data_IF_863672329625
#
_entry.id   IF_863672329625
#
_cell.length_a   1.000
_cell.length_b   1.000
_cell.length_c   1.000
_cell.angle_alpha   90.00
_cell.angle_beta   90.00
_cell.angle_gamma   90.00
#
_symmetry.space_group_name_H-M   'P 1'
#
loop_
_entity.id
_entity.type
_entity.pdbx_description
1 polymer ?
#
# COMPACT_ATOMS: atom_id res chain seq x y z
N UNK A 1 0.87 16.14 -6.40
CA UNK A 1 0.16 15.49 -7.46
C UNK A 1 -0.98 14.68 -7.01
N UNK A 2 -1.29 14.06 -6.21
CA UNK A 2 -2.05 13.40 -5.64
C UNK A 2 -3.33 13.97 -5.24
N UNK A 3 -3.18 15.27 -5.07
CA UNK A 3 -4.87 16.32 -4.29
C UNK A 3 -4.97 17.12 -5.84
N UNK A 4 -4.24 17.24 -6.95
CA UNK A 4 -4.80 17.74 -8.06
C UNK A 4 -5.34 16.60 -9.06
N UNK A 5 -5.33 15.44 -8.71
CA UNK A 5 -5.68 14.68 -9.79
C UNK A 5 -7.00 13.59 -8.54
N UNK A 6 -7.17 13.82 -7.18
CA UNK A 6 -8.25 13.74 -6.14
C UNK A 6 -9.64 14.98 -6.63
N UNK A 7 -8.73 16.00 -6.42
CA UNK A 7 -9.71 17.04 -6.76
C UNK A 7 -10.55 17.00 -8.02
N UNK A 8 -9.57 16.75 -8.91
CA UNK A 8 -10.43 15.90 -10.54
C UNK A 8 -11.35 15.45 -10.48
N UNK A 9 -10.97 13.92 -9.98
CA UNK A 9 -11.81 12.97 -9.78
C UNK A 9 -13.11 13.72 -8.77
N UNK A 10 -12.91 14.00 -7.96
CA UNK A 10 -13.75 14.42 -6.89
C UNK A 10 -14.54 15.54 -7.73
N UNK A 11 -14.35 16.48 -8.64
CA UNK A 11 -15.26 17.32 -9.22
C UNK A 11 -15.86 16.50 -10.73
N UNK A 12 -15.15 15.60 -11.20
CA UNK A 12 -16.17 14.57 -11.92
C UNK A 12 -17.16 13.83 -11.32
N UNK A 13 -16.54 13.23 -10.25
CA UNK A 13 -17.90 12.36 -9.87
C UNK A 13 -19.12 12.96 -9.49
N UNK A 14 -18.76 13.94 -8.33
CA UNK A 14 -19.76 15.10 -7.82
C UNK A 14 -21.03 15.56 -8.92
N UNK A 15 -20.08 16.20 -9.78
CA UNK A 15 -20.71 17.36 -10.60
C UNK A 15 -22.17 16.42 -11.67
N UNK A 16 -22.46 15.58 -12.40
CA UNK A 16 -23.31 14.77 -12.81
C UNK A 16 -24.54 14.75 -11.74
N UNK A 17 -24.05 13.83 -10.90
CA UNK A 17 -25.31 13.59 -9.59
C UNK A 17 -26.12 14.95 -9.70
N UNK A 18 -25.12 15.86 -9.22
CA UNK A 18 -25.96 17.19 -8.91
C UNK A 18 -26.78 17.90 -9.87
N UNK A 19 -26.08 17.97 -11.66
CA UNK A 19 -26.96 18.30 -12.11
C UNK A 19 -28.36 17.58 -12.55
N UNK A 20 -28.56 16.35 -12.55
CA UNK A 20 -29.66 15.49 -12.79
C UNK A 20 -30.59 15.99 -11.65
N UNK A 21 -29.97 16.33 -10.03
CA UNK A 21 -31.00 16.29 -8.92
C UNK A 21 -31.44 17.75 -8.94
N UNK A 22 -30.86 18.78 -9.49
CA UNK A 22 -31.31 20.08 -10.13
C UNK A 22 -32.23 20.06 -11.09
N UNK A 23 -32.25 19.05 -12.35
CA UNK A 23 -33.72 18.63 -12.96
C UNK A 23 -34.66 18.03 -12.21
N UNK A 24 -34.29 17.11 -11.44
CA UNK A 24 -34.87 16.34 -10.63
C UNK A 24 -36.03 17.49 -10.25
N UNK A 25 -35.77 17.74 -9.11
CA UNK A 25 -36.25 19.11 -8.30
C UNK A 25 -37.03 19.93 -9.02
N UNK A 26 -36.51 20.69 -10.24
CA UNK A 26 -37.49 21.35 -11.35
C UNK A 26 -38.45 21.07 -12.01
N UNK A 27 -38.70 19.33 -12.35
CA UNK A 27 -39.47 18.78 -12.63
C UNK A 27 -40.30 18.44 -11.78
N UNK A 28 -40.10 18.25 -10.60
CA UNK A 28 -40.67 18.38 -9.31
C UNK A 28 -41.70 19.25 -9.07
N UNK A 29 -41.49 20.56 -9.37
CA UNK A 29 -41.90 21.71 -9.55
C UNK A 29 -42.50 22.38 -10.32
N UNK A 30 -42.50 21.68 -11.40
CA UNK A 30 -43.31 22.09 -12.62
C UNK A 30 -44.54 21.24 -12.64
N UNK A 31 -44.43 19.39 -12.05
CA UNK A 31 -45.58 18.76 -11.67
C UNK A 31 -46.57 19.82 -10.73
N UNK A 32 -45.70 20.25 -9.60
CA UNK A 32 -46.88 20.61 -8.67
C UNK A 32 -47.15 22.26 -9.15
N UNK A 33 -46.48 22.78 -10.42
CA UNK A 33 -47.54 24.26 -10.93
C UNK A 33 -47.89 23.66 -11.68
N UNK A 34 -48.20 22.62 -12.63
CA UNK A 34 -49.20 21.96 -13.36
C UNK A 34 -50.58 21.53 -12.49
N UNK A 35 -50.19 20.85 -11.65
CA UNK A 35 -51.63 20.52 -10.49
C UNK A 35 -52.20 21.51 -10.35
N UNK A 36 -51.81 22.68 -10.03
CA UNK A 36 -52.36 23.87 -9.51
C UNK A 36 -52.78 25.02 -10.84
N UNK A 37 -52.50 24.37 -11.84
CA UNK A 37 -52.92 24.99 -12.99
C UNK A 37 -52.60 26.55 -13.21
N UNK A 38 -51.26 26.54 -12.50
CA UNK A 38 -50.21 28.40 -12.87
C UNK A 38 -49.91 28.29 -14.27
N UNK A 39 -50.01 29.00 -15.20
CA UNK A 39 -50.54 28.66 -16.52
C UNK A 39 -48.45 29.38 -17.03
N UNK A 40 -48.38 28.15 -17.68
CA UNK A 40 -46.97 28.38 -18.38
C UNK A 40 -45.59 28.40 -17.23
N UNK A 41 -45.89 28.67 -16.14
CA UNK A 41 -45.28 28.40 -15.02
C UNK A 41 -44.06 26.93 -14.90
N UNK A 42 -45.13 25.63 -15.19
CA UNK A 42 -44.67 24.46 -15.15
C UNK A 42 -43.22 24.71 -16.32
N UNK A 43 -43.33 24.90 -17.45
CA UNK A 43 -42.47 24.60 -18.79
C UNK A 43 -41.32 26.15 -18.43
N UNK A 44 -41.60 27.20 -17.97
CA UNK A 44 -40.81 28.29 -17.42
C UNK A 44 -39.73 27.55 -16.28
N UNK A 45 -40.05 27.13 -15.09
CA UNK A 45 -39.18 26.55 -14.53
C UNK A 45 -38.35 25.59 -14.77
N UNK A 46 -38.67 24.50 -15.37
CA UNK A 46 -38.04 23.44 -16.41
C UNK A 46 -36.66 24.40 -17.03
N UNK A 47 -37.35 25.22 -17.63
CA UNK A 47 -36.30 25.63 -18.85
C UNK A 47 -35.16 26.73 -18.22
N UNK A 48 -35.48 27.43 -17.18
CA UNK A 48 -34.99 28.47 -15.95
C UNK A 48 -34.30 26.99 -15.58
N UNK A 49 -34.23 26.02 -15.34
CA UNK A 49 -33.32 24.78 -14.14
C UNK A 49 -32.05 24.60 -15.08
N UNK A 50 -32.91 24.10 -15.87
CA UNK A 50 -31.89 23.65 -17.66
C UNK A 50 -30.50 24.58 -17.91
N UNK A 51 -31.32 25.76 -18.21
CA UNK A 51 -30.23 26.84 -18.44
C UNK A 51 -29.48 27.36 -17.38
N UNK A 52 -29.90 27.33 -15.97
CA UNK A 52 -28.58 27.09 -15.24
C UNK A 52 -27.51 26.41 -15.08
N UNK A 53 -28.26 25.37 -15.15
CA UNK A 53 -27.56 23.65 -15.52
C UNK A 53 -26.77 24.13 -16.59
N UNK A 54 -27.22 24.16 -17.26
CA UNK A 54 -26.18 24.40 -18.81
C UNK A 54 -25.06 25.32 -18.18
N UNK A 55 -25.32 26.54 -17.64
CA UNK A 55 -24.31 27.62 -17.17
C UNK A 55 -23.11 27.18 -16.45
N UNK A 56 -23.73 26.72 -15.30
CA UNK A 56 -23.35 26.01 -14.11
C UNK A 56 -21.56 24.80 -14.95
N UNK A 57 -22.34 23.90 -15.87
CA UNK A 57 -21.95 22.59 -16.54
C UNK A 57 -20.96 23.25 -17.52
N UNK A 58 -20.86 24.56 -17.93
CA UNK A 58 -19.69 25.06 -18.82
C UNK A 58 -18.72 25.76 -17.78
N UNK A 59 -18.82 26.18 -16.76
CA UNK A 59 -18.07 26.80 -15.52
C UNK A 59 -16.52 25.85 -15.25
N UNK A 60 -17.69 24.59 -14.60
CA UNK A 60 -17.20 23.24 -13.94
C UNK A 60 -16.01 23.19 -15.09
N UNK A 61 -16.62 23.03 -16.76
CA UNK A 61 -16.13 22.23 -18.41
C UNK A 61 -14.50 23.12 -18.10
N UNK A 62 -14.85 24.25 -17.58
CA UNK A 62 -14.10 25.49 -17.88
C UNK A 62 -12.87 25.14 -16.80
N UNK A 63 -13.34 24.47 -15.46
CA UNK A 63 -12.07 23.80 -14.38
C UNK A 63 -11.68 22.89 -14.61
N UNK A 64 -12.18 21.49 -14.93
CA UNK A 64 -11.48 20.89 -15.74
C UNK A 64 -10.43 20.74 -16.60
N UNK A 65 -10.53 21.80 -17.14
CA UNK A 65 -9.48 22.02 -18.32
C UNK A 65 -8.48 22.57 -17.17
N UNK A 66 -8.56 23.63 -16.47
CA UNK A 66 -7.70 23.95 -15.22
C UNK A 66 -6.62 22.78 -14.76
N UNK A 67 -7.37 22.02 -14.39
CA UNK A 67 -7.25 20.57 -13.92
C UNK A 67 -6.08 19.92 -14.81
N UNK A 68 -6.76 19.73 -15.84
CA UNK A 68 -5.75 19.15 -17.16
C UNK A 68 -4.58 19.75 -17.59
N UNK A 69 -4.71 20.63 -17.63
CA UNK A 69 -3.25 21.54 -18.03
C UNK A 69 -2.75 21.56 -16.92
N UNK A 70 -2.48 21.79 -15.71
CA UNK A 70 -2.06 21.33 -14.44
C UNK A 70 -1.39 19.89 -14.00
N UNK A 71 -2.60 19.02 -14.06
CA UNK A 71 -1.97 17.72 -14.04
C UNK A 71 -1.25 17.43 -15.49
N UNK A 72 -1.23 17.77 -16.61
CA UNK A 72 -0.34 17.46 -17.87
C UNK A 72 1.09 18.09 -17.03
N UNK A 73 1.27 19.54 -16.62
CA UNK A 73 2.74 19.71 -16.56
C UNK A 73 3.34 19.02 -15.35
N UNK A 74 2.42 18.87 -14.37
CA UNK A 74 3.29 18.08 -13.38
C UNK A 74 3.47 16.63 -13.72
N UNK A 75 2.88 16.10 -14.62
CA UNK A 75 2.89 14.75 -15.37
C UNK A 75 4.29 14.82 -15.83
N UNK A 76 4.33 15.70 -16.82
CA UNK A 76 5.66 16.13 -17.49
C UNK A 76 6.55 16.38 -16.68
N UNK A 77 6.80 16.97 -15.58
CA UNK A 77 8.07 17.11 -14.81
C UNK A 77 8.36 15.48 -13.85
N UNK A 78 7.63 15.32 -13.85
CA UNK A 78 7.52 13.90 -12.93
C UNK A 78 8.07 12.71 -13.63
N UNK A 79 7.54 12.78 -15.14
CA UNK A 79 7.98 11.54 -16.08
C UNK A 79 9.30 11.97 -16.82
N UNK A 80 9.82 13.48 -16.96
CA UNK A 80 10.51 14.32 -17.76
C UNK A 80 9.73 13.71 -19.23
N UNK A 81 9.08 13.00 -19.62
CA UNK A 81 8.59 13.36 -20.93
C UNK A 81 6.95 14.33 -21.55
N UNK A 82 7.41 15.16 -22.62
CA UNK A 82 6.12 15.54 -22.85
C UNK A 82 5.03 14.87 -22.97
N UNK A 83 3.92 15.30 -23.02
CA UNK A 83 2.48 15.13 -22.70
C UNK A 83 1.30 16.14 -23.25
N UNK A 84 0.21 15.35 -23.85
CA UNK A 84 -1.27 15.51 -23.87
C UNK A 84 -1.84 15.42 -23.41
N UNK A 85 -2.68 16.18 -23.01
CA UNK A 85 -4.07 16.13 -22.50
C UNK A 85 -5.31 16.59 -22.49
N UNK A 86 -6.27 15.72 -23.20
CA UNK A 86 -7.39 16.35 -23.51
C UNK A 86 -8.12 16.47 -22.64
N UNK A 87 -9.20 17.28 -21.77
CA UNK A 87 -9.94 17.22 -20.76
C UNK A 87 -11.16 16.46 -20.75
N UNK A 88 -11.08 15.60 -19.90
CA UNK A 88 -12.33 14.96 -19.65
C UNK A 88 -13.71 15.76 -19.68
N UNK A 89 -15.00 15.18 -20.09
CA UNK A 89 -16.28 15.39 -20.00
C UNK A 89 -16.88 14.83 -18.59
N UNK A 90 -17.37 16.00 -18.00
CA UNK A 90 -17.50 16.01 -16.43
C UNK A 90 -18.57 14.64 -16.03
N UNK A 91 -18.18 14.15 -15.20
CA UNK A 91 -19.16 12.42 -15.22
C UNK A 91 -19.03 11.20 -16.00
N UNK A 92 -17.65 11.71 -16.60
CA UNK A 92 -17.19 10.37 -17.34
C UNK A 92 -16.60 9.14 -17.05
N UNK A 93 -16.31 9.52 -15.37
CA UNK A 93 -15.12 8.84 -14.54
C UNK A 93 -14.03 8.56 -14.54
N UNK A 94 -13.21 7.65 -13.69
CA UNK A 94 -11.76 7.49 -13.66
C UNK A 94 -11.45 7.09 -15.13
N UNK A 95 -11.57 5.85 -16.20
CA UNK A 95 -11.61 5.77 -17.27
C UNK A 95 -11.01 6.88 -18.22
N UNK A 96 -12.20 7.67 -18.15
CA UNK A 96 -12.06 8.89 -19.32
C UNK A 96 -11.16 9.97 -18.70
N UNK A 97 -10.94 9.53 -17.31
CA UNK A 97 -9.66 10.93 -17.28
C UNK A 97 -8.70 10.07 -18.03
N UNK A 98 -7.94 9.57 -17.56
CA UNK A 98 -6.85 8.28 -18.32
C UNK A 98 -6.60 8.23 -19.71
N UNK A 99 -8.32 8.15 -20.46
CA UNK A 99 -7.78 8.18 -22.14
C UNK A 99 -7.84 9.51 -22.15
N UNK A 100 -8.07 11.14 -21.63
CA UNK A 100 -7.71 12.42 -21.74
C UNK A 100 -6.18 12.40 -22.10
N UNK A 101 -5.21 11.38 -21.49
CA UNK A 101 -4.02 11.31 -21.83
C UNK A 101 -3.66 10.49 -23.01
N UNK A 102 -2.45 11.24 -23.55
CA UNK A 102 -1.83 9.96 -24.92
C UNK A 102 -1.32 9.43 -24.65
N UNK A 103 -1.34 8.46 -25.15
CA UNK A 103 -0.83 7.02 -25.65
C UNK A 103 1.13 7.41 -24.90
N UNK A 104 1.56 6.45 -23.85
CA UNK A 104 3.20 6.68 -23.55
C UNK A 104 3.22 7.43 -21.63
N UNK A 105 4.27 7.48 -21.31
CA UNK A 105 4.92 7.53 -20.01
C UNK A 105 4.00 8.39 -19.10
N UNK A 106 2.89 9.63 -19.71
CA UNK A 106 2.55 10.40 -18.69
C UNK A 106 0.52 9.96 -18.76
N UNK A 107 0.44 8.82 -19.66
CA UNK A 107 -0.88 7.94 -20.00
C UNK A 107 -0.55 6.84 -18.76
N UNK A 108 1.00 5.88 -19.06
CA UNK A 108 0.85 5.20 -17.90
C UNK A 108 0.69 5.44 -16.61
N UNK A 109 1.48 6.49 -16.50
CA UNK A 109 2.00 7.58 -14.70
C UNK A 109 0.30 7.74 -13.95
N UNK A 110 -0.75 8.32 -14.85
CA UNK A 110 -2.02 8.87 -14.73
C UNK A 110 -2.56 7.45 -14.60
N UNK A 111 -2.29 6.21 -15.39
CA UNK A 111 -3.67 5.08 -15.55
C UNK A 111 -2.88 4.63 -14.08
N UNK A 112 -1.54 4.05 -13.26
CA UNK A 112 -1.07 3.40 -12.55
C UNK A 112 -1.86 4.38 -10.91
N UNK A 113 -1.62 5.85 -10.46
CA UNK A 113 -2.40 6.58 -10.15
C UNK A 113 -3.86 6.75 -10.06
N UNK A 114 -4.69 6.69 -10.83
CA UNK A 114 -5.99 6.05 -10.69
C UNK A 114 -6.52 4.93 -11.03
N UNK A 115 -5.55 4.00 -11.02
CA UNK A 115 -6.43 2.79 -11.12
C UNK A 115 -6.73 2.34 -9.79
N UNK A 116 -5.79 2.89 -8.33
CA UNK A 116 -6.26 3.05 -6.81
C UNK A 116 -7.07 3.86 -6.12
N UNK A 117 -7.64 4.85 -7.06
CA UNK A 117 -8.30 6.10 -6.41
C UNK A 117 -10.08 5.70 -6.21
N UNK A 118 -10.68 4.60 -6.26
CA UNK A 118 -11.52 3.79 -5.83
C UNK A 118 -11.42 3.19 -4.62
N UNK A 119 -10.24 2.58 -4.26
CA UNK A 119 -10.34 1.63 -3.27
C UNK A 119 -8.91 2.44 -2.22
N UNK A 120 -8.70 3.52 -2.50
CA UNK A 120 -7.38 4.11 -1.56
C UNK A 120 -7.86 4.43 -0.12
N UNK A 121 -7.24 4.22 1.16
CA UNK A 121 -7.72 4.34 1.99
C UNK A 121 -6.70 5.35 2.93
N UNK A 122 -6.97 6.38 3.85
CA UNK A 122 -6.52 7.23 4.16
C UNK A 122 -6.26 7.61 5.58
N UNK A 123 -5.73 7.05 6.16
CA UNK A 123 -5.25 7.09 7.89
C UNK A 123 -5.71 8.48 8.75
N UNK A 124 -6.24 9.05 9.16
CA UNK A 124 -6.20 10.20 9.74
C UNK A 124 -5.35 10.03 10.39
N UNK A 125 -4.21 11.18 10.61
CA UNK A 125 -3.06 11.48 11.64
C UNK A 125 -3.51 11.29 13.39
N UNK A 126 -4.31 11.34 13.82
CA UNK A 126 -4.90 10.81 15.36
C UNK A 126 -5.19 9.26 15.45
N UNK A 127 -5.12 8.31 14.06
CA UNK A 127 -5.54 7.56 14.40
C UNK A 127 -4.12 6.62 14.13
N UNK A 128 -3.20 6.76 13.08
CA UNK A 128 -1.90 6.64 12.65
C UNK A 128 -1.26 6.60 14.24
N UNK A 129 -1.22 7.98 14.85
CA UNK A 129 -0.69 8.23 16.24
C UNK A 129 -1.01 7.00 17.10
N UNK A 130 -1.68 6.24 17.06
CA UNK A 130 -3.42 5.38 18.11
C UNK A 130 -2.77 4.18 17.75
N UNK A 131 -2.17 4.15 16.32
CA UNK A 131 -2.17 2.70 15.97
C UNK A 131 -1.26 1.90 17.07
N UNK A 132 -2.12 0.41 17.26
CA UNK A 132 -0.92 -0.74 18.72
C UNK A 132 0.36 -0.55 18.14
N UNK A 133 0.73 -1.39 19.45
CA UNK A 133 2.15 -1.63 19.08
C UNK A 133 2.35 -3.04 19.56
N UNK A 134 3.24 -4.13 18.65
CA UNK A 134 3.13 -5.59 18.55
C UNK A 134 4.80 -5.88 19.42
N UNK A 135 4.95 -5.72 20.76
CA UNK A 135 6.35 -5.61 21.61
C UNK A 135 6.83 -7.27 22.04
N UNK A 136 5.48 -7.81 21.74
CA UNK A 136 5.14 -9.49 22.62
C UNK A 136 5.48 -10.23 21.50
N UNK A 137 6.46 -11.30 21.46
CA UNK A 137 6.09 -12.81 20.88
C UNK A 137 4.81 -13.07 21.23
N UNK A 138 3.64 -13.64 20.41
CA UNK A 138 2.14 -14.59 20.87
C UNK A 138 2.95 -15.56 20.76
N UNK A 139 2.48 -16.15 22.08
CA UNK A 139 2.35 -17.65 22.52
C UNK A 139 2.18 -18.74 21.32
N UNK A 140 1.22 -18.07 20.43
CA UNK A 140 0.80 -18.76 19.09
C UNK A 140 1.33 -19.30 17.93
N UNK A 141 2.58 -18.02 18.31
CA UNK A 141 3.96 -18.27 17.18
C UNK A 141 4.99 -19.67 17.94
N UNK A 142 4.99 -19.78 19.30
CA UNK A 142 5.65 -20.88 20.07
C UNK A 142 4.90 -22.03 19.34
N UNK A 143 3.88 -21.70 20.22
CA UNK A 143 2.67 -23.17 19.60
C UNK A 143 3.27 -23.90 18.49
N UNK A 144 2.86 -22.79 16.98
CA UNK A 144 2.88 -23.41 16.17
C UNK A 144 4.18 -23.81 15.74
N UNK A 145 5.43 -23.25 15.93
CA UNK A 145 6.96 -23.47 15.63
C UNK A 145 6.80 -25.55 16.35
N UNK A 146 6.95 -25.69 17.89
CA UNK A 146 6.72 -26.58 18.05
C UNK A 146 5.76 -27.44 17.48
N UNK A 147 4.53 -27.59 16.88
CA UNK A 147 3.73 -28.27 16.41
C UNK A 147 4.24 -28.72 15.28
N UNK A 148 4.99 -28.09 14.54
CA UNK A 148 5.56 -28.14 13.04
C UNK A 148 6.47 -28.75 12.91
N UNK A 149 7.79 -28.54 13.86
CA UNK A 149 9.27 -28.97 13.89
C UNK A 149 9.07 -30.27 15.20
N UNK A 150 8.37 -30.23 15.96
CA UNK A 150 8.50 -31.05 17.71
C UNK A 150 9.44 -29.99 18.38
N UNK A 151 9.56 -30.13 19.87
CA UNK A 151 9.78 -29.70 20.69
C UNK A 151 11.37 -28.88 20.86
N UNK A 152 12.46 -29.68 20.18
CA UNK A 152 13.79 -29.43 20.08
C UNK A 152 14.22 -28.54 19.14
N UNK A 153 13.52 -28.72 18.12
CA UNK A 153 14.03 -28.18 17.01
C UNK A 153 12.96 -27.08 16.79
N UNK A 154 11.66 -26.96 16.92
CA UNK A 154 10.60 -25.89 17.45
C UNK A 154 11.12 -24.77 18.78
N UNK A 155 11.71 -25.35 19.58
CA UNK A 155 12.54 -24.23 20.45
C UNK A 155 13.67 -23.63 20.05
N UNK A 156 14.57 -24.09 19.11
CA UNK A 156 15.75 -23.34 18.49
C UNK A 156 15.36 -22.20 17.37
N UNK A 157 14.79 -23.08 16.82
CA UNK A 157 14.06 -21.96 15.74
C UNK A 157 12.63 -20.89 16.42
N UNK A 158 11.82 -21.23 17.40
CA UNK A 158 11.94 -19.84 18.16
C UNK A 158 12.89 -19.14 19.32
N UNK A 159 14.04 -19.27 19.02
CA UNK A 159 15.14 -18.59 20.07
C UNK A 159 15.58 -17.87 19.01
N UNK A 160 15.78 -18.61 17.53
CA UNK A 160 16.62 -17.41 16.12
C UNK A 160 15.43 -16.73 15.67
N UNK A 161 14.16 -17.13 15.60
CA UNK A 161 13.25 -16.03 15.04
C UNK A 161 12.55 -14.82 16.01
N UNK A 162 12.67 -15.58 17.25
CA UNK A 162 12.36 -14.65 18.51
C UNK A 162 13.71 -13.75 19.17
N UNK A 163 14.95 -13.96 18.37
CA UNK A 163 16.00 -12.78 18.40
C UNK A 163 15.78 -11.60 19.29
N UNK A 164 16.55 -10.89 19.87
CA UNK A 164 16.13 -9.50 20.43
C UNK A 164 16.57 -8.51 19.55
N UNK A 165 17.58 -8.87 17.95
CA UNK A 165 17.52 -8.24 17.29
C UNK A 165 16.92 -8.35 15.93
N UNK A 166 15.87 -9.75 15.75
CA UNK A 166 14.71 -10.23 14.98
C UNK A 166 13.64 -9.40 15.49
N UNK A 167 12.70 -9.07 14.06
CA UNK A 167 11.42 -8.39 14.19
C UNK A 167 10.45 -9.54 13.32
N UNK A 168 11.10 -10.33 12.42
CA UNK A 168 9.89 -10.92 11.86
C UNK A 168 8.58 -11.31 12.18
N UNK A 169 8.41 -11.63 13.43
CA UNK A 169 7.11 -12.03 14.24
C UNK A 169 6.35 -10.59 14.16
N UNK A 170 7.17 -9.77 15.60
CA UNK A 170 6.25 -8.04 15.51
C UNK A 170 6.18 -7.52 14.14
N UNK A 171 6.66 -7.53 13.17
CA UNK A 171 6.31 -7.05 12.09
C UNK A 171 6.08 -7.65 11.11
N UNK A 172 6.04 -8.77 10.52
CA UNK A 172 5.00 -9.45 9.45
C UNK A 172 4.30 -11.23 10.22
N UNK A 173 4.52 -11.27 11.23
CA UNK A 173 3.55 -12.19 12.20
C UNK A 173 1.85 -11.78 12.20
N UNK A 174 1.18 -12.70 11.72
CA UNK A 174 -0.55 -12.14 12.40
C UNK A 174 -1.16 -11.83 13.01
N UNK A 175 -0.71 -11.79 14.15
CA UNK A 175 -0.88 -10.99 15.24
C UNK A 175 -0.53 -9.15 15.40
N UNK A 176 0.13 -8.73 13.68
CA UNK A 176 0.15 -7.44 13.16
C UNK A 176 -1.16 -7.27 13.06
N UNK A 177 -1.83 -5.98 13.59
CA UNK A 177 -3.33 -5.90 13.32
C UNK A 177 -3.03 -4.58 12.21
N UNK A 178 -3.96 -4.89 11.33
CA UNK A 178 -3.93 -4.09 10.38
C UNK A 178 -3.81 -1.86 10.03
N UNK A 179 -4.34 -1.80 11.24
CA UNK A 179 -4.17 -0.45 11.76
C UNK A 179 -2.74 0.31 11.68
N UNK A 180 -1.68 -1.15 12.78
CA UNK A 180 -0.49 -0.78 12.52
C UNK A 180 0.48 -0.87 11.12
N UNK A 181 -0.02 -2.01 10.56
CA UNK A 181 0.29 -2.04 9.06
C UNK A 181 -0.06 -0.93 8.19
N UNK A 182 -1.40 -0.08 8.29
CA UNK A 182 -1.71 1.29 7.77
C UNK A 182 -0.34 2.18 8.17
N UNK A 183 -0.75 2.52 9.51
CA UNK A 183 0.48 3.15 10.13
C UNK A 183 1.91 3.29 9.72
N UNK A 184 2.46 2.01 9.27
CA UNK A 184 3.34 1.27 9.00
C UNK A 184 4.19 1.86 7.45
N UNK A 185 3.01 1.47 6.45
CA UNK A 185 3.04 1.95 5.15
C UNK A 185 2.95 3.36 5.15
N UNK A 186 1.88 4.22 5.15
CA UNK A 186 1.89 4.98 5.31
C UNK A 186 2.20 6.47 5.98
N UNK A 187 3.18 6.24 7.07
CA UNK A 187 3.27 6.83 7.59
C UNK A 187 4.71 6.38 8.50
N UNK A 188 5.62 5.69 8.45
CA UNK A 188 6.92 4.88 8.93
C UNK A 188 6.66 4.59 10.21
N UNK A 189 5.39 4.59 11.17
CA UNK A 189 5.64 4.22 12.48
C UNK A 189 5.62 2.41 12.32
N UNK A 190 6.95 2.57 13.43
CA UNK A 190 7.26 0.99 13.41
C UNK A 190 6.30 0.38 14.55
N UNK A 191 5.47 -0.53 14.32
CA UNK A 191 5.07 -1.43 14.96
C UNK A 191 5.18 -2.17 16.37
N UNK A 192 6.34 -2.70 16.40
CA UNK A 192 7.48 -2.54 17.87
C UNK A 192 7.32 -1.59 18.27
N UNK A 193 6.93 -0.34 18.21
CA UNK A 193 7.06 0.46 19.40
C UNK A 193 8.66 0.77 19.56
N UNK A 194 9.49 0.77 18.89
CA UNK A 194 10.70 0.89 19.31
C UNK A 194 11.16 2.43 19.44
N UNK A 195 11.71 2.79 21.03
CA UNK A 195 12.12 4.01 21.70
C UNK A 195 13.71 4.43 21.53
N UNK A 196 14.83 3.70 20.65
CA UNK A 196 15.80 3.14 20.74
C UNK A 196 15.95 4.59 19.19
N UNK A 197 17.20 5.28 19.78
CA UNK A 197 17.56 6.91 18.64
C UNK A 197 17.56 7.02 17.41
N UNK A 198 17.10 5.36 16.79
CA UNK A 198 17.71 4.44 15.02
C UNK A 198 16.02 4.37 15.04
N UNK A 199 15.17 4.06 15.86
CA UNK A 199 13.64 3.58 15.22
C UNK A 199 12.68 4.32 16.17
N UNK A 200 12.92 4.87 16.92
CA UNK A 200 11.62 6.01 17.51
C UNK A 200 11.13 7.21 16.28
N UNK A 201 9.95 6.32 16.85
CA UNK A 201 8.95 7.31 15.86
C UNK A 201 8.28 8.58 16.68
N UNK A 202 8.06 9.77 16.29
CA UNK A 202 7.41 10.77 17.09
C UNK A 202 6.97 11.84 15.85
N UNK A 203 5.90 12.67 16.63
CA UNK A 203 5.09 13.66 16.19
C UNK A 203 5.23 14.62 16.64
N UNK A 204 6.34 15.67 15.91
CA UNK A 204 6.36 16.98 16.57
C UNK A 204 5.13 17.94 17.24
N UNK A 205 5.05 18.86 17.61
CA UNK A 205 3.96 19.60 17.34
C UNK A 205 3.55 20.77 16.60
N UNK A 206 4.23 20.79 15.44
CA UNK A 206 4.19 21.43 13.76
C UNK A 206 4.07 20.81 12.86
N UNK A 207 3.52 19.08 13.71
CA UNK A 207 3.16 18.25 12.86
C UNK A 207 3.80 17.27 12.32
N UNK A 208 5.45 17.44 12.30
CA UNK A 208 6.64 17.21 11.43
C UNK A 208 6.56 15.63 12.22
N UNK A 209 7.25 14.42 11.28
CA UNK A 209 7.53 13.46 12.03
C UNK A 209 8.78 12.90 11.90
N UNK A 210 9.35 12.51 12.86
CA UNK A 210 10.82 12.00 13.03
C UNK A 210 10.90 10.64 12.92
N UNK A 211 11.64 9.42 11.67
CA UNK A 211 11.97 8.23 12.49
C UNK A 211 13.28 7.86 11.73
N UNK A 212 13.56 7.02 11.84
CA UNK A 212 14.26 6.17 11.24
C UNK A 212 13.93 4.76 9.97
N UNK A 213 12.87 4.55 11.12
CA UNK A 213 12.63 3.37 10.28
C UNK A 213 12.42 3.26 8.73
N UNK A 214 13.12 1.82 8.73
CA UNK A 214 13.41 1.75 6.92
C UNK A 214 12.27 0.55 6.35
N UNK A 215 11.33 1.18 5.62
CA UNK A 215 10.32 0.52 5.07
C UNK A 215 9.66 1.01 3.34
N UNK A 216 9.93 0.59 2.78
CA UNK A 216 9.20 0.24 1.24
C UNK A 216 7.88 1.26 1.08
N UNK A 217 7.43 1.02 -0.02
CA UNK A 217 5.87 1.75 -0.16
C UNK A 217 5.01 0.33 0.01
N UNK A 218 5.26 -1.00 0.55
CA UNK A 218 4.81 -1.53 1.42
C UNK A 218 4.84 -2.50 2.38
N UNK A 219 4.04 -2.83 3.19
CA UNK A 219 3.81 -3.60 4.69
C UNK A 219 2.98 -4.48 4.11
N UNK A 220 3.63 -5.93 4.37
CA UNK A 220 2.62 -7.36 4.40
C UNK A 220 3.32 -7.93 6.00
N UNK A 221 1.66 -8.65 5.80
CA UNK A 221 2.09 -9.86 7.00
C UNK A 221 1.68 -10.75 6.67
N UNK A 222 2.33 -11.99 7.34
CA UNK A 222 1.35 -13.79 6.62
C UNK A 222 0.12 -13.72 7.95
N UNK A 223 -1.18 -14.08 7.43
CA UNK A 223 -2.36 -13.96 7.94
C UNK A 223 -2.57 -14.97 8.76
N UNK A 224 -1.60 -15.93 9.03
CA UNK A 224 -1.51 -17.52 10.15
C UNK A 224 -0.62 -17.34 10.36
N UNK A 225 -0.23 -18.21 11.73
CA UNK A 225 1.25 -18.84 12.00
C UNK A 225 1.59 -20.01 11.22
N UNK A 226 1.07 -20.87 10.38
CA UNK A 226 0.99 -21.56 9.73
C UNK A 226 1.88 -20.97 8.00
N UNK A 227 0.70 -20.28 7.40
CA UNK A 227 1.67 -18.81 6.57
C UNK A 227 3.04 -18.80 6.57
N UNK A 228 3.26 -18.12 8.07
CA UNK A 228 4.74 -17.62 8.28
C UNK A 228 5.37 -18.68 8.38
N UNK A 229 5.25 -19.90 8.83
CA UNK A 229 6.10 -21.32 8.93
C UNK A 229 6.67 -21.75 8.04
N UNK A 230 5.71 -21.84 6.65
CA UNK A 230 6.07 -22.07 5.34
C UNK A 230 7.27 -22.12 4.75
N UNK A 231 8.09 -20.79 4.79
CA UNK A 231 9.10 -20.67 3.87
C UNK A 231 10.15 -21.07 5.18
N UNK A 232 10.09 -20.70 6.60
CA UNK A 232 11.23 -21.75 7.43
C UNK A 232 11.03 -23.34 7.13
N UNK A 233 9.91 -24.07 6.99
CA UNK A 233 9.60 -25.15 6.85
C UNK A 233 10.41 -25.41 5.11
N UNK A 234 9.96 -25.21 4.00
CA UNK A 234 10.77 -24.94 3.10
C UNK A 234 12.30 -24.86 3.10
N UNK A 235 12.81 -24.20 3.59
CA UNK A 235 14.42 -23.68 3.82
C UNK A 235 15.29 -24.74 4.43
N UNK A 236 14.23 -25.08 6.02
CA UNK A 236 14.82 -26.32 6.76
C UNK A 236 14.91 -27.40 5.87
N UNK A 237 13.96 -27.80 5.18
CA UNK A 237 13.48 -28.95 3.83
C UNK A 237 14.50 -29.01 2.90
N UNK A 238 15.10 -27.59 2.42
CA UNK A 238 16.50 -27.82 1.35
C UNK A 238 17.24 -27.60 2.26
N UNK A 239 18.07 -27.57 3.50
CA UNK A 239 19.05 -27.63 4.21
C UNK A 239 18.90 -29.19 5.10
N UNK A 240 18.62 -30.06 4.72
CA UNK A 240 18.80 -31.29 4.85
C UNK A 240 17.79 -31.68 6.05
N UNK A 241 16.59 -31.15 6.65
CA UNK A 241 16.15 -31.26 7.17
C UNK A 241 16.51 -30.92 9.49
N UNK A 242 17.56 -30.35 9.13
CA UNK A 242 18.33 -29.90 10.53
C UNK A 242 18.83 -28.93 10.81
N UNK A 243 18.83 -28.29 11.96
CA UNK A 243 19.52 -27.06 12.28
C UNK A 243 20.75 -26.16 12.10
N UNK A 244 21.57 -27.67 12.33
CA UNK A 244 22.98 -27.87 11.89
C UNK A 244 23.35 -27.72 10.54
N UNK A 245 22.33 -28.49 9.51
CA UNK A 245 22.46 -28.26 8.25
C UNK A 245 21.78 -26.56 7.68
N UNK A 246 21.23 -26.25 8.58
CA UNK A 246 20.77 -24.68 8.44
C UNK A 246 21.85 -23.96 7.84
N UNK A 247 22.54 -24.07 9.85
CA UNK A 247 23.58 -23.27 9.98
C UNK A 247 24.90 -23.21 9.11
N UNK A 248 24.92 -24.26 8.77
CA UNK A 248 26.28 -24.54 7.99
C UNK A 248 25.54 -23.93 6.59
N UNK A 249 24.46 -24.23 5.88
CA UNK A 249 24.03 -23.51 4.91
C UNK A 249 24.14 -21.82 4.88
N UNK A 250 23.67 -21.21 5.93
CA UNK A 250 23.61 -20.24 6.86
C UNK A 250 25.48 -19.38 6.13
N UNK A 251 26.09 -20.43 6.74
CA UNK A 251 27.45 -20.00 6.84
C UNK A 251 28.05 -19.67 5.48
N UNK A 252 27.86 -21.06 5.02
CA UNK A 252 28.22 -21.16 3.52
C UNK A 252 28.21 -19.69 2.24
N UNK A 253 26.58 -19.38 3.22
CA UNK A 253 25.96 -18.05 1.79
C UNK A 253 26.56 -16.89 2.25
N UNK A 254 27.54 -17.03 3.81
CA UNK A 254 27.03 -15.15 4.72
C UNK A 254 28.11 -14.89 3.54
N UNK A 255 27.53 -13.34 3.66
CA UNK A 255 28.26 -12.12 3.23
C UNK A 255 28.36 -10.97 4.58
N UNK A 256 29.29 -10.38 5.44
CA UNK A 256 29.96 -10.01 6.20
C UNK A 256 29.06 -10.39 7.43
N UNK A 257 28.61 -11.86 7.80
CA UNK A 257 27.83 -12.11 8.37
C UNK A 257 25.81 -12.13 8.44
N UNK A 258 25.60 -11.90 7.18
CA UNK A 258 24.22 -11.87 7.10
C UNK A 258 24.16 -12.73 5.60
N UNK A 259 22.95 -13.09 5.63
CA UNK A 259 21.78 -13.79 4.31
C UNK A 259 20.67 -13.03 3.98
N UNK A 260 20.56 -12.98 2.87
CA UNK A 260 19.38 -12.84 1.91
C UNK A 260 18.44 -13.51 1.93
N UNK A 261 17.65 -14.50 1.44
CA UNK A 261 17.28 -15.29 1.05
C UNK A 261 15.55 -15.38 0.79
N UNK A 262 15.24 -15.13 -0.46
CA UNK A 262 14.12 -15.50 -1.00
C UNK A 262 13.55 -16.87 -1.63
N UNK A 263 12.74 -17.26 -0.68
CA UNK A 263 12.05 -18.29 -0.57
C UNK A 263 10.73 -18.16 -2.11
N UNK A 264 10.33 -18.68 -2.80
CA UNK A 264 9.33 -18.48 -3.61
C UNK A 264 8.59 -19.02 -3.02
N UNK A 265 6.85 -18.34 -3.52
CA UNK A 265 5.73 -18.88 -2.89
C UNK A 265 5.22 -19.93 -3.09
N UNK A 266 5.54 -21.08 -5.06
CA UNK A 266 5.07 -22.39 -5.20
C UNK A 266 6.46 -23.27 -4.43
N UNK A 267 7.35 -22.99 -4.22
CA UNK A 267 8.88 -23.89 -3.12
C UNK A 267 8.01 -23.68 -1.45
N UNK A 268 7.65 -22.57 -1.26
CA UNK A 268 7.04 -22.40 -0.06
C UNK A 268 6.09 -23.32 0.24
N UNK A 269 4.84 -23.41 -0.68
CA UNK A 269 3.67 -23.93 -0.45
C UNK A 269 2.94 -22.56 -0.05
N UNK A 270 3.15 -21.38 -0.19
CA UNK A 270 2.04 -20.05 -0.45
C UNK A 270 1.24 -19.93 -1.69
N UNK A 271 -0.37 -19.88 -1.08
CA UNK A 271 -1.00 -19.40 -1.50
C UNK A 271 -1.46 -17.84 -1.17
N UNK A 272 -2.39 -17.22 -2.57
CA UNK A 272 -3.87 -16.21 -2.13
C UNK A 272 -4.30 -16.64 -0.72
N UNK A 273 -4.05 -15.62 -0.67
CA UNK A 273 -4.98 -15.38 1.48
C UNK A 273 -3.47 -15.77 2.39
N UNK A 274 -2.38 -16.32 1.95
CA UNK A 274 -1.48 -16.48 2.97
C UNK A 274 -1.29 -14.91 3.53
N UNK A 275 -0.82 -14.32 2.99
CA UNK A 275 -0.61 -12.67 2.79
C UNK A 275 -1.63 -11.86 3.16
N UNK A 276 -1.68 -10.74 3.69
CA UNK A 276 -1.88 -9.31 3.39
C UNK A 276 -1.41 -8.23 3.91
N UNK A 277 -1.49 -6.94 3.40
CA UNK A 277 -0.93 -5.45 3.95
C UNK A 277 -1.83 -4.89 3.02
N UNK A 278 -0.71 -3.49 2.59
CA UNK A 278 -1.01 -2.54 2.30
C UNK A 278 0.19 -1.54 1.45
N UNK A 279 -0.15 -1.30 0.42
CA UNK A 279 0.73 -0.34 -0.30
C UNK A 279 0.84 0.86 -0.91
N UNK A 280 1.32 1.39 -0.90
CA UNK A 280 1.25 2.93 -1.38
C UNK A 280 0.33 2.54 -2.64
N UNK A 281 -0.76 3.91 -2.36
CA UNK A 281 -1.36 4.03 -3.52
C UNK A 281 -0.56 4.62 -5.31
N UNK A 282 -0.95 4.10 -6.52
CA UNK A 282 -0.75 4.28 -7.23
C UNK A 282 1.03 4.40 -7.35
N UNK A 283 1.81 2.43 -7.14
CA UNK A 283 2.73 2.62 -6.56
C UNK A 283 3.05 1.14 -7.84
N UNK A 284 2.34 0.59 -8.76
CA UNK A 284 2.06 -0.35 -9.33
C UNK A 284 3.55 -0.27 -10.29
N UNK A 285 4.36 0.62 -10.50
CA UNK A 285 5.73 0.92 -11.02
C UNK A 285 6.63 1.58 -10.12
N UNK A 286 7.94 1.14 -10.44
CA UNK A 286 9.22 1.37 -9.79
C UNK A 286 9.45 3.20 -9.47
N UNK A 287 8.71 3.30 -10.54
CA UNK A 287 9.10 5.20 -10.79
C UNK A 287 8.16 6.12 -10.15
N UNK A 288 6.60 5.36 -10.34
CA UNK A 288 5.41 5.98 -8.93
C UNK A 288 5.91 5.29 -7.65
N UNK A 289 6.15 3.95 -7.40
CA UNK A 289 7.07 3.41 -6.09
C UNK A 289 7.40 4.56 -5.31
N UNK A 290 8.96 5.28 -6.15
CA UNK A 290 9.95 6.20 -5.86
C UNK A 290 9.33 7.10 -5.56
N UNK A 291 8.03 7.80 -6.41
CA UNK A 291 7.62 9.17 -6.29
C UNK A 291 6.58 9.38 -4.95
N UNK A 292 5.90 8.34 -4.77
CA UNK A 292 5.15 8.17 -3.60
C UNK A 292 6.27 7.51 -2.28
N UNK A 293 7.29 7.31 -2.23
CA UNK A 293 8.17 7.22 -0.94
C UNK A 293 8.37 8.55 -1.18
N UNK A 294 9.06 9.64 -1.83
CA UNK A 294 9.35 10.72 -1.93
C UNK A 294 8.71 11.78 -0.81
N UNK A 295 6.94 11.64 -1.83
CA UNK A 295 6.27 12.61 -1.14
C UNK A 295 5.24 12.03 0.03
N UNK A 296 5.66 10.76 0.83
CA UNK A 296 5.61 10.72 2.31
C UNK A 296 6.82 11.09 2.98
N UNK A 297 7.85 11.37 2.56
CA UNK A 297 8.98 11.46 2.84
C UNK A 297 8.90 13.27 3.33
N UNK A 298 8.22 13.87 2.44
CA UNK A 298 8.26 15.26 2.55
C UNK A 298 6.48 16.20 3.16
N UNK A 299 5.67 14.90 2.87
CA UNK A 299 4.40 14.71 3.99
C UNK A 299 4.97 15.06 5.19
N UNK A 300 6.03 13.82 6.01
CA UNK A 300 6.40 13.80 7.28
C UNK A 300 7.33 14.83 7.55
N UNK A 301 8.28 15.83 6.54
CA UNK A 301 8.65 16.60 6.60
C UNK A 301 8.18 17.85 7.10
N UNK A 302 6.91 18.24 6.35
CA UNK A 302 6.35 19.55 6.34
C UNK A 302 4.85 19.44 7.23
N UNK A 303 4.79 18.34 7.88
CA UNK A 303 3.63 18.42 8.41
C UNK A 303 2.06 17.63 8.54
N UNK A 304 2.29 17.53 7.15
CA UNK A 304 1.30 16.54 6.95
C UNK A 304 0.92 14.98 6.88
N UNK A 305 -0.07 14.98 6.24
CA UNK A 305 -0.58 13.73 7.37
C UNK A 305 -0.02 12.25 6.68
N UNK A 306 -0.96 11.34 6.60
CA UNK A 306 -0.19 9.61 6.10
C UNK A 306 -0.69 9.63 4.60
N UNK A 307 0.04 8.87 3.88
CA UNK A 307 -0.07 8.97 2.84
C UNK A 307 -1.49 8.44 2.11
N UNK A 308 -1.76 7.88 1.22
CA UNK A 308 -3.21 7.01 0.40
C UNK A 308 -2.24 5.66 0.03
N UNK A 309 -3.19 4.70 0.69
CA UNK A 309 -2.34 3.34 0.92
C UNK A 309 -3.50 2.54 -0.01
N UNK A 310 -3.76 1.01 -0.94
CA UNK A 310 -4.47 0.41 -0.83
C UNK A 310 -3.88 -0.93 -0.07
N UNK A 311 -5.22 -1.94 0.38
CA UNK A 311 -4.87 -3.29 0.40
C UNK A 311 -4.39 -4.00 -0.66
N UNK A 312 -3.63 -4.92 -0.30
CA UNK A 312 -2.92 -6.22 -1.22
C UNK A 312 -2.54 -7.24 -0.47
N UNK A 313 -2.56 -8.01 -1.23
CA UNK A 313 -2.09 -9.62 -0.82
C UNK A 313 -1.03 -9.60 -2.06
N UNK A 314 0.29 -10.15 -1.25
CA UNK A 314 1.94 -9.98 -2.00
C UNK A 314 2.07 -11.09 -2.69
N UNK A 315 1.30 -12.18 -2.42
CA UNK A 315 1.15 -13.70 -2.40
C UNK A 315 0.07 -13.63 -3.73
N UNK A 316 -0.86 -13.33 -3.65
CA UNK A 316 -1.83 -13.26 -5.27
C UNK A 316 -1.34 -12.12 -6.31
N UNK A 317 -0.84 -10.97 -5.86
CA UNK A 317 -0.95 -10.14 -7.02
C UNK A 317 0.40 -9.58 -7.43
N UNK A 318 1.85 -10.43 -7.04
CA UNK A 318 2.90 -10.11 -7.62
C UNK A 318 3.57 -11.42 -8.68
N UNK A 319 4.48 -10.71 -9.29
CA UNK A 319 5.17 -11.20 -10.51
C UNK A 319 5.86 -12.12 -10.18
N UNK A 320 6.83 -12.24 -8.91
CA UNK A 320 7.25 -13.39 -8.42
C UNK A 320 7.26 -13.65 -6.92
N UNK A 321 5.98 -13.73 -6.58
CA UNK A 321 5.46 -13.68 -5.26
C UNK A 321 6.42 -14.52 -4.44
N UNK A 322 6.60 -14.41 -2.82
CA UNK A 322 7.03 -15.33 -2.18
C UNK A 322 7.85 -14.63 -0.65
N UNK A 323 8.55 -15.27 -0.19
CA UNK A 323 8.73 -14.66 1.33
C UNK A 323 10.13 -13.99 1.47
N UNK A 324 11.15 -12.98 1.69
CA UNK A 324 12.22 -12.62 1.95
C UNK A 324 12.51 -12.73 3.66
N UNK A 325 13.66 -13.26 3.28
CA UNK A 325 14.04 -13.79 4.28
C UNK A 325 15.72 -13.31 4.85
N UNK A 326 16.20 -12.48 5.98
CA UNK A 326 17.25 -12.22 6.68
C UNK A 326 17.98 -12.74 7.52
N UNK A 327 18.70 -13.34 7.39
CA UNK A 327 19.20 -14.10 8.73
C UNK A 327 20.76 -12.98 9.19
N UNK A 328 20.90 -12.88 10.61
CA UNK A 328 22.44 -12.27 10.71
C UNK A 328 22.83 -13.11 11.56
N UNK A 329 24.37 -13.32 11.76
CA UNK A 329 25.07 -13.68 12.98
C UNK A 329 25.25 -12.86 13.70
N UNK A 330 25.08 -13.48 14.94
CA UNK A 330 24.98 -12.38 16.43
C UNK A 330 26.45 -12.85 16.95
N UNK A 331 26.74 -11.96 18.02
CA UNK A 331 28.21 -11.46 18.39
C UNK A 331 28.52 -12.80 19.05
N UNK A 332 27.80 -13.62 19.17
CA UNK A 332 28.08 -15.06 20.30
C UNK A 332 28.29 -16.05 18.96
N UNK A 333 28.23 -15.92 17.44
CA UNK A 333 28.57 -16.65 16.87
C UNK A 333 26.69 -17.25 16.03
N UNK A 334 26.16 -17.17 16.59
CA UNK A 334 24.62 -18.06 16.52
C UNK A 334 24.22 -17.26 14.97
N UNK A 335 23.16 -17.78 14.64
CA UNK A 335 22.69 -16.96 13.49
C UNK A 335 20.66 -16.28 14.11
N UNK A 336 20.56 -15.53 13.79
CA UNK A 336 19.33 -14.49 14.22
C UNK A 336 18.31 -14.85 12.75
N UNK A 337 17.04 -15.01 12.50
CA UNK A 337 16.20 -14.51 11.56
C UNK A 337 15.35 -13.13 12.23
N UNK A 338 17.07 -12.01 11.27
CA UNK A 338 16.10 -10.46 11.40
C UNK A 338 14.82 -10.30 11.04
N UNK A 339 14.63 -10.80 9.64
CA UNK A 339 13.28 -10.52 9.50
C UNK A 339 12.30 -11.56 8.06
N UNK A 340 10.79 -11.73 7.84
CA UNK A 340 10.76 -12.61 7.45
C UNK A 340 9.28 -12.20 6.69
N UNK A 341 8.95 -11.63 5.39
CA UNK A 341 7.96 -10.84 4.70
C UNK A 341 7.57 -11.24 3.53
N UNK A 342 6.00 -11.28 3.04
CA UNK A 342 6.27 -11.74 1.92
C UNK A 342 6.43 -10.19 1.10
N UNK A 343 6.33 -10.77 -0.23
CA UNK A 343 6.87 -10.15 -1.09
C UNK A 343 6.02 -10.39 -2.26
N UNK A 344 5.56 -9.47 -3.08
CA UNK A 344 5.40 -9.60 -4.46
C UNK A 344 6.50 -9.63 -5.74
N UNK A 345 7.93 -9.83 -5.20
CA UNK A 345 9.53 -9.78 -6.00
C UNK A 345 10.22 -9.75 -5.42
N UNK A 346 11.28 -10.44 -5.66
CA UNK A 346 12.41 -10.96 -5.04
C UNK A 346 13.68 -9.43 -5.51
N UNK A 347 13.94 -8.40 -4.43
CA UNK A 347 15.32 -8.08 -4.85
C UNK A 347 16.29 -8.88 -5.00
N UNK A 348 17.28 -8.04 -6.21
CA UNK A 348 18.55 -8.80 -6.48
C UNK A 348 19.52 -9.33 -5.91
N UNK A 349 19.67 -8.67 -4.58
CA UNK A 349 20.61 -9.37 -3.06
C UNK A 349 20.06 -10.39 -2.87
N UNK A 350 19.13 -10.66 -3.05
CA UNK A 350 18.39 -12.53 -1.97
C UNK A 350 19.03 -13.14 -2.97
N UNK A 351 19.83 -14.50 -2.58
CA UNK A 351 19.35 -15.93 -3.02
C UNK A 351 17.83 -16.59 -3.25
N UNK A 352 17.70 -16.71 -4.15
CA UNK A 352 16.67 -17.58 -4.62
C UNK A 352 16.75 -18.76 -4.49
N UNK A 353 15.78 -19.41 -3.04
CA UNK A 353 15.79 -20.90 -2.98
C UNK A 353 15.18 -21.44 -3.90
N UNK A 354 16.34 -22.17 -4.58
CA UNK A 354 15.21 -23.27 -5.42
C UNK A 354 14.67 -24.74 -4.77
N UNK A 355 13.68 -25.58 -5.71
CA UNK A 355 13.11 -26.79 -5.14
C UNK A 355 13.93 -27.73 -5.20
N UNK A 356 13.87 -28.62 -4.18
CA UNK A 356 14.99 -29.87 -4.17
C UNK A 356 14.29 -31.13 -4.65
N UNK A 357 12.95 -31.33 -5.40
CA UNK A 357 12.94 -32.13 -6.38
C UNK A 357 13.45 -31.79 -7.92
N UNK A 358 14.37 -32.60 -7.49
CA UNK A 358 15.29 -32.83 -8.93
C UNK A 358 15.00 -34.65 -9.61
#
# INVERSE_FOLDING_TARGET
MTGLLDAWLDLDRTSAPLFGEVRSRAAGVARAADAARVGGLATQVVSHADAGATAAERELAGLAGVFAAETRSLVELLTGAPCVVTPSMLGSGPAALVAGFAGGPGHDYVADLVADAAVDERQPSEVAERAPVVNTIPLSVAAGLRAEFGDEVGDELLAMVCHARGHAVQLHGPDVPDEALMARVSWKKDPMGRTDAKNSWRRDPDGTVTTKHGIGHIAGKFTTVEAMIKPLKALLAHTGGTLDGLHDYLTDQADAGRVRIFVPADVAGLEPGDATGFRGSGTGTTLTARHWRSARGDAMQTGGGPMPIVRTDQIAEGEDPGAAMIFRRTDLGTWALVTCYPTEVADEKFIRLRSTTS
#
